data_IF_822778006971
#
_entry.id   IF_822778006971
#
_cell.length_a   1.000
_cell.length_b   1.000
_cell.length_c   1.000
_cell.angle_alpha   90.00
_cell.angle_beta   90.00
_cell.angle_gamma   90.00
#
_symmetry.space_group_name_H-M   'P 1'
#
loop_
_entity.id
_entity.type
_entity.pdbx_description
1 polymer ?
#
# COMPACT_ATOMS: atom_id res chain seq x y z
N UNK A 1 8.24 10.13 -6.42
CA UNK A 1 8.66 8.55 -5.97
C UNK A 1 9.79 8.20 -6.27
N UNK A 2 10.01 7.52 -4.78
CA UNK A 2 11.41 6.43 -4.80
C UNK A 2 11.00 5.00 -5.31
N UNK A 3 11.74 3.80 -5.80
CA UNK A 3 11.68 2.74 -6.31
C UNK A 3 11.06 1.99 -5.29
N UNK A 4 11.69 1.90 -4.36
CA UNK A 4 10.75 1.19 -2.81
C UNK A 4 9.46 1.85 -3.15
N UNK A 5 8.77 2.90 -3.11
CA UNK A 5 7.87 3.25 -3.08
C UNK A 5 6.40 2.97 -4.07
N UNK A 6 7.11 2.93 -5.45
CA UNK A 6 6.56 2.39 -6.28
C UNK A 6 6.11 0.60 -6.45
N UNK A 7 7.20 -0.03 -5.65
CA UNK A 7 7.09 -1.48 -5.07
C UNK A 7 5.91 -1.90 -4.30
N UNK A 8 5.47 -0.89 -2.95
CA UNK A 8 4.81 -0.93 -2.16
C UNK A 8 3.28 -0.28 -2.74
N UNK A 9 3.40 0.49 -3.77
CA UNK A 9 2.10 1.21 -3.87
C UNK A 9 1.58 -0.26 -5.39
N UNK A 10 2.29 -0.35 -5.95
CA UNK A 10 2.33 -1.83 -7.15
C UNK A 10 1.35 -2.87 -6.18
N UNK A 11 2.48 -3.50 -5.31
CA UNK A 11 1.87 -4.62 -4.04
C UNK A 11 0.70 -4.67 -3.16
N UNK A 12 0.33 -3.21 -2.98
CA UNK A 12 -0.56 -3.24 -2.17
C UNK A 12 -2.00 -2.28 -2.41
N UNK A 13 -2.02 -1.34 -3.59
CA UNK A 13 -3.00 -1.00 -4.56
C UNK A 13 -4.28 -1.41 -5.25
N UNK A 14 -3.85 -2.77 -5.66
CA UNK A 14 -4.66 -3.94 -6.40
C UNK A 14 -5.17 -3.17 -8.08
N UNK A 15 -4.07 -2.55 -8.50
CA UNK A 15 -4.45 -1.71 -9.47
C UNK A 15 -5.15 -2.48 -10.47
N UNK A 16 -5.69 -2.40 -11.85
CA UNK A 16 -5.32 -2.85 -13.25
C UNK A 16 -4.43 -2.86 -13.47
N UNK A 17 -4.18 -3.66 -14.05
CA UNK A 17 -3.01 -4.08 -14.60
C UNK A 17 -2.14 -2.94 -15.85
N UNK A 18 -3.17 -2.28 -16.79
CA UNK A 18 -2.94 -1.29 -17.46
C UNK A 18 -2.29 0.17 -16.31
N UNK A 19 -2.70 0.03 -15.52
CA UNK A 19 -2.55 1.06 -14.17
C UNK A 19 -1.13 0.79 -14.06
N UNK A 20 -0.89 -0.13 -13.40
CA UNK A 20 0.68 -0.69 -12.93
C UNK A 20 1.66 -0.61 -14.00
N UNK A 21 1.37 -1.05 -15.09
CA UNK A 21 2.62 -0.56 -16.15
C UNK A 21 2.49 0.78 -16.80
N UNK A 22 1.25 1.87 -16.88
CA UNK A 22 1.64 3.38 -16.72
C UNK A 22 2.10 3.92 -15.20
N UNK A 23 2.10 3.61 -13.92
CA UNK A 23 3.14 4.02 -13.15
C UNK A 23 4.29 3.64 -13.32
N UNK A 24 4.72 2.26 -13.65
CA UNK A 24 5.86 1.71 -13.92
C UNK A 24 6.55 2.44 -15.37
N UNK A 25 5.98 2.94 -16.36
CA UNK A 25 6.51 3.53 -17.62
C UNK A 25 6.85 5.55 -16.49
N UNK A 26 5.48 5.68 -15.91
CA UNK A 26 5.92 7.53 -15.13
C UNK A 26 6.94 7.01 -14.81
N UNK A 27 7.05 6.05 -13.70
CA UNK A 27 8.89 6.07 -12.81
C UNK A 27 9.82 6.14 -13.91
N UNK A 28 10.03 4.96 -15.07
CA UNK A 28 11.13 5.17 -15.70
C UNK A 28 11.33 6.61 -16.34
N UNK A 29 10.05 7.14 -16.71
CA UNK A 29 10.42 8.46 -17.84
C UNK A 29 11.08 9.40 -16.55
N UNK A 30 10.33 9.56 -15.75
CA UNK A 30 10.88 11.13 -14.46
C UNK A 30 12.23 10.67 -13.94
N UNK A 31 13.01 9.72 -14.01
CA UNK A 31 13.92 9.45 -13.18
C UNK A 31 15.16 8.59 -14.65
N UNK A 32 14.61 9.10 -15.78
CA UNK A 32 15.70 8.69 -16.52
C UNK A 32 16.49 7.37 -16.93
N UNK A 33 15.53 6.49 -16.71
CA UNK A 33 15.91 4.86 -16.55
C UNK A 33 16.34 4.74 -17.69
N UNK A 34 17.57 4.13 -18.28
CA UNK A 34 17.86 3.60 -19.57
C UNK A 34 18.41 1.80 -19.21
N UNK A 35 18.39 1.61 -18.08
CA UNK A 35 18.50 -0.05 -17.78
C UNK A 35 17.37 -1.06 -18.43
N UNK A 36 18.04 -1.79 -19.05
CA UNK A 36 17.16 -2.88 -19.90
C UNK A 36 15.94 -3.60 -19.42
N UNK A 37 16.31 -4.01 -17.60
CA UNK A 37 15.86 -4.65 -16.45
C UNK A 37 14.33 -4.04 -16.63
N UNK A 38 14.58 -2.77 -16.44
CA UNK A 38 12.92 -1.51 -16.02
C UNK A 38 12.57 -1.57 -17.11
N UNK A 39 12.66 -2.01 -18.17
CA UNK A 39 12.09 -2.52 -19.16
C UNK A 39 11.08 -3.76 -19.37
N UNK A 40 11.92 -4.62 -19.14
CA UNK A 40 11.31 -6.08 -18.65
C UNK A 40 9.58 -5.56 -17.93
N UNK A 41 9.37 -4.86 -17.01
CA UNK A 41 8.88 -4.67 -16.25
C UNK A 41 7.23 -4.24 -16.82
N UNK A 42 7.37 -3.14 -17.85
CA UNK A 42 6.21 -2.96 -19.01
C UNK A 42 5.72 -4.01 -20.00
N UNK A 43 6.56 -5.01 -19.61
CA UNK A 43 5.62 -6.62 -20.06
C UNK A 43 4.67 -7.15 -19.47
N UNK A 44 3.71 -7.26 -19.97
CA UNK A 44 2.24 -7.35 -19.26
C UNK A 44 2.28 -9.03 -18.68
N UNK A 45 2.88 -9.62 -19.39
CA UNK A 45 3.00 -10.98 -18.92
C UNK A 45 3.83 -11.64 -17.78
N UNK A 46 4.99 -10.60 -17.10
CA UNK A 46 5.33 -10.57 -16.22
C UNK A 46 5.21 -10.16 -15.26
N UNK A 47 5.40 -10.57 -14.30
CA UNK A 47 4.91 -10.63 -12.50
C UNK A 47 5.55 -9.51 -11.99
N UNK A 48 5.40 -8.33 -12.10
CA UNK A 48 5.97 -7.18 -11.86
C UNK A 48 6.39 -6.87 -10.35
N UNK A 49 5.37 -7.34 -9.25
CA UNK A 49 6.05 -7.38 -7.93
C UNK A 49 7.05 -8.09 -7.62
N UNK A 50 7.11 -9.30 -8.65
CA UNK A 50 8.56 -10.07 -8.60
C UNK A 50 9.01 -9.80 -8.68
N UNK A 51 9.55 -8.58 -9.79
CA UNK A 51 10.77 -7.86 -11.06
C UNK A 51 11.31 -6.75 -10.18
N UNK A 52 10.24 -6.25 -9.88
CA UNK A 52 9.98 -4.80 -9.00
C UNK A 52 11.60 -5.37 -7.39
N UNK A 53 11.03 -6.07 -6.72
CA UNK A 53 11.02 -6.51 -5.45
C UNK A 53 12.98 -7.64 -5.80
N UNK A 54 13.19 -8.07 -7.24
CA UNK A 54 14.66 -8.34 -7.37
C UNK A 54 15.62 -7.38 -8.14
N UNK A 55 14.82 -6.14 -8.30
CA UNK A 55 15.78 -5.55 -8.52
C UNK A 55 16.05 -3.90 -7.67
N UNK A 56 15.14 -4.02 -6.75
CA UNK A 56 15.25 -3.61 -5.48
C UNK A 56 15.95 -4.20 -4.51
N UNK A 57 16.05 -5.57 -4.93
CA UNK A 57 17.76 -6.52 -4.50
C UNK A 57 18.82 -6.59 -4.86
N UNK A 58 19.03 -5.87 -6.15
CA UNK A 58 20.24 -5.77 -6.58
C UNK A 58 20.92 -4.52 -6.04
N UNK A 59 20.43 -3.75 -5.12
CA UNK A 59 20.67 -2.57 -4.27
C UNK A 59 20.35 -2.83 -2.33
N UNK A 60 18.90 -3.71 -2.33
CA UNK A 60 19.37 -3.73 -1.10
C UNK A 60 18.89 -5.13 -0.63
N UNK A 61 19.94 -5.84 -0.26
CA UNK A 61 19.26 -7.39 -0.27
C UNK A 61 18.52 -7.96 0.94
N UNK A 62 17.97 -7.04 2.03
CA UNK A 62 17.34 -7.25 2.66
C UNK A 62 15.61 -6.66 3.04
N UNK A 63 16.10 -5.98 2.13
CA UNK A 63 14.46 -5.34 1.77
C UNK A 63 13.58 -6.22 1.53
N UNK A 64 12.48 -6.46 1.95
CA UNK A 64 11.35 -6.94 1.98
C UNK A 64 9.73 -6.58 1.92
N UNK A 65 8.61 -6.99 1.30
CA UNK A 65 7.10 -6.45 2.10
C UNK A 65 6.89 -6.59 2.83
N UNK A 66 7.87 -7.08 4.24
CA UNK A 66 7.48 -7.41 5.51
C UNK A 66 8.33 -6.48 6.23
N UNK A 67 9.64 -6.04 5.64
CA UNK A 67 10.49 -5.10 6.50
C UNK A 67 9.87 -3.82 7.05
N UNK A 68 10.44 -3.25 8.10
CA UNK A 68 10.01 -2.35 8.74
C UNK A 68 10.67 -1.05 7.72
N UNK A 69 11.32 -0.97 6.78
CA UNK A 69 11.08 0.31 5.65
C UNK A 69 9.56 -0.07 5.18
N UNK A 70 9.21 -1.30 5.08
CA UNK A 70 8.00 -1.38 3.92
C UNK A 70 6.92 -1.16 4.84
N UNK A 71 6.87 -1.06 6.15
CA UNK A 71 5.69 -0.93 6.26
C UNK A 71 5.77 0.76 6.98
N UNK A 72 6.91 1.06 6.84
CA UNK A 72 6.78 2.78 6.64
C UNK A 72 6.20 3.53 6.10
N UNK A 73 6.86 3.02 4.38
CA UNK A 73 6.06 2.87 3.19
C UNK A 73 4.87 2.94 3.40
N UNK A 74 4.60 1.46 3.00
CA UNK A 74 2.82 1.44 3.69
C UNK A 74 2.69 2.17 3.93
N UNK A 75 2.34 2.98 5.26
CA UNK A 75 1.63 3.83 5.97
C UNK A 75 2.01 4.91 5.23
N UNK A 76 2.82 5.09 4.53
CA UNK A 76 2.54 6.39 3.78
C UNK A 76 1.69 6.87 2.95
N UNK A 77 1.97 5.53 1.84
CA UNK A 77 1.53 5.18 0.62
C UNK A 77 -0.11 5.38 1.25
N UNK A 78 -0.69 4.49 2.11
CA UNK A 78 -1.59 4.42 2.48
C UNK A 78 -2.81 5.84 3.38
N UNK A 79 -1.65 6.58 3.81
CA UNK A 79 -2.08 8.15 4.53
C UNK A 79 -2.36 8.48 3.14
N UNK A 80 -1.74 9.05 1.65
CA UNK A 80 -2.02 9.55 0.76
C UNK A 80 -3.26 9.44 0.20
N UNK A 81 -3.81 7.24 0.37
CA UNK A 81 -5.07 6.75 -0.28
C UNK A 81 -6.04 7.24 0.68
N UNK A 82 -6.26 7.65 1.90
CA UNK A 82 -6.98 7.83 2.58
C UNK A 82 -7.08 10.04 2.37
N UNK A 83 -6.26 10.71 2.03
CA UNK A 83 -6.33 11.98 1.62
C UNK A 83 -7.34 12.00 0.27
N UNK A 84 -6.66 10.97 -0.55
CA UNK A 84 -7.86 11.40 -1.66
C UNK A 84 -8.75 10.70 -1.31
N UNK A 85 -9.17 9.57 -0.78
CA UNK A 85 -11.00 9.42 -0.41
C UNK A 85 -11.41 10.85 0.15
N UNK A 86 -11.22 11.20 1.15
CA UNK A 86 -11.58 12.32 1.73
C UNK A 86 -11.53 13.72 0.76
N UNK A 87 -11.20 13.46 -0.55
CA UNK A 87 -11.26 14.76 -1.53
C UNK A 87 -12.09 14.31 -2.33
N UNK A 88 -12.54 13.06 -2.32
CA UNK A 88 -13.35 12.20 -3.08
C UNK A 88 -12.88 11.69 -4.88
N UNK A 89 -11.59 11.14 -3.97
CA UNK A 89 -11.07 11.33 -5.42
C UNK A 89 -10.82 9.54 -5.73
N UNK A 90 -10.73 8.55 -4.87
CA UNK A 90 -11.54 7.50 -4.57
C UNK A 90 -12.87 6.77 -3.82
N UNK A 91 -13.29 6.08 -4.27
CA UNK A 91 -14.37 5.71 -4.04
C UNK A 91 -14.37 4.99 -2.32
N UNK A 92 -15.62 4.60 -1.76
CA UNK A 92 -15.72 3.73 -0.46
C UNK A 92 -15.13 2.41 -1.34
N UNK A 93 -15.69 1.59 -1.59
CA UNK A 93 -15.03 0.32 -2.17
C UNK A 93 -13.72 0.12 -2.75
N UNK A 94 -13.36 0.70 -3.51
CA UNK A 94 -11.81 1.18 -3.86
C UNK A 94 -11.13 1.46 -2.59
N UNK A 95 -11.26 1.78 -1.86
CA UNK A 95 -10.59 2.59 -0.25
C UNK A 95 -10.12 0.98 0.15
N UNK A 96 -11.67 0.21 0.70
CA UNK A 96 -11.58 -0.78 1.60
C UNK A 96 -11.30 -1.84 0.63
N UNK A 97 -10.91 -2.16 -0.64
CA UNK A 97 -10.57 -3.28 -1.14
C UNK A 97 -8.98 -2.75 -0.76
N UNK A 98 -8.42 -1.35 -1.04
CA UNK A 98 -7.00 -1.32 -0.64
C UNK A 98 -6.67 -1.73 0.59
N UNK A 99 -7.17 -1.13 1.86
CA UNK A 99 -7.02 -1.53 3.23
C UNK A 99 -7.25 -3.22 3.78
N UNK A 100 -8.07 -3.52 2.94
CA UNK A 100 -8.09 -5.11 2.90
C UNK A 100 -6.76 -6.09 2.29
N UNK A 101 -6.05 -5.67 1.34
CA UNK A 101 -4.87 -6.15 0.72
C UNK A 101 -3.42 -5.36 1.85
N UNK A 102 -3.74 -4.15 1.98
CA UNK A 102 -2.91 -3.94 3.21
C UNK A 102 -3.11 -4.63 4.23
N UNK A 103 -4.16 -5.11 4.73
CA UNK A 103 -4.79 -6.07 5.97
C UNK A 103 -4.20 -7.40 5.89
N UNK A 104 -4.48 -8.07 4.92
CA UNK A 104 -4.01 -9.22 4.24
C UNK A 104 -2.64 -9.58 4.49
N UNK A 105 -1.60 -8.46 3.70
CA UNK A 105 -0.47 -8.72 3.37
C UNK A 105 0.35 -8.65 4.94
N UNK A 106 0.36 -7.72 6.29
CA UNK A 106 0.45 -7.98 7.23
C UNK A 106 0.30 -8.78 8.36
N UNK A 107 -1.09 -9.20 8.50
CA UNK A 107 -1.44 -10.49 8.97
C UNK A 107 -0.86 -11.50 8.47
N UNK A 108 -0.06 -11.98 7.49
CA UNK A 108 0.79 -12.88 6.77
C UNK A 108 2.12 -12.39 7.09
N UNK A 109 2.62 -11.20 7.30
CA UNK A 109 3.95 -10.93 7.86
C UNK A 109 5.08 -11.39 8.90
N UNK A 110 5.99 -12.41 8.26
CA UNK A 110 6.82 -13.41 9.38
C UNK A 110 7.66 -11.85 10.05
N UNK A 111 7.00 -11.33 11.34
CA UNK A 111 7.66 -10.48 12.25
C UNK A 111 8.59 -11.31 13.37
N UNK A 112 9.17 -12.04 13.49
CA UNK A 112 10.06 -13.19 14.18
C UNK A 112 8.97 -13.36 15.31
N UNK A 113 7.47 -13.43 15.05
CA UNK A 113 6.08 -13.79 16.14
C UNK A 113 6.20 -15.48 16.02
N UNK A 114 5.54 -15.71 17.27
CA UNK A 114 5.67 -17.26 17.70
C UNK A 114 3.98 -17.89 16.14
N UNK A 115 4.03 -18.59 15.73
CA UNK A 115 3.12 -19.32 14.94
C UNK A 115 1.58 -18.66 15.24
N UNK A 116 1.51 -18.95 16.58
CA UNK A 116 0.44 -18.41 16.67
C UNK A 116 -0.24 -16.67 17.16
N UNK A 117 0.22 -15.85 16.97
CA UNK A 117 0.50 -14.33 16.75
C UNK A 117 0.56 -13.94 15.35
N UNK A 118 -0.40 -13.70 14.74
CA UNK A 118 -0.54 -12.66 13.89
C UNK A 118 -0.19 -10.99 14.18
N UNK A 119 0.38 -10.51 13.19
CA UNK A 119 1.23 -9.00 13.43
C UNK A 119 0.10 -8.39 12.86
N UNK A 120 -0.44 -7.16 13.96
CA UNK A 120 -1.18 -6.27 13.25
C UNK A 120 -0.41 -4.91 13.44
N UNK A 121 -0.23 -3.88 12.57
CA UNK A 121 0.35 -2.89 12.34
C UNK A 121 -0.26 -1.64 13.55
N UNK A 122 0.25 -1.07 14.21
CA UNK A 122 -0.06 0.05 15.02
C UNK A 122 -0.83 1.19 14.68
N UNK A 123 -0.47 1.62 13.41
CA UNK A 123 -1.09 2.56 12.91
C UNK A 123 -2.50 1.97 11.79
N UNK A 124 -2.68 0.71 11.51
CA UNK A 124 -4.03 0.56 11.16
C UNK A 124 -5.20 0.84 11.61
N UNK A 125 -5.27 0.99 13.09
CA UNK A 125 -6.58 1.26 13.96
C UNK A 125 -7.79 0.43 13.54
N UNK A 126 -8.88 1.71 13.43
CA UNK A 126 -10.38 0.49 13.46
C UNK A 126 -10.73 0.76 12.08
N UNK A 127 -9.78 0.53 11.11
CA UNK A 127 -10.54 0.96 9.95
C UNK A 127 -11.41 -0.89 8.85
N UNK A 128 -10.74 -1.94 9.73
CA UNK A 128 -11.07 -2.83 9.47
C UNK A 128 -12.85 -2.48 9.55
N UNK A 129 -13.14 -2.61 10.97
CA UNK A 129 -14.68 -2.31 11.69
C UNK A 129 -15.76 -1.15 10.02
N UNK A 130 -14.98 -0.47 9.85
CA UNK A 130 -15.78 0.49 9.24
C UNK A 130 -15.21 0.57 7.80
N UNK A 131 -14.34 -0.85 7.52
CA UNK A 131 -14.96 -1.00 6.05
C UNK A 131 -15.73 -2.66 5.86
N UNK A 132 -15.70 -2.62 7.13
CA UNK A 132 -17.12 -4.51 7.45
C UNK A 132 -18.37 -3.71 6.70
N UNK A 133 -18.76 -4.65 5.36
CA UNK A 133 -19.65 -5.14 4.86
C UNK A 133 -19.63 -3.83 3.86
N UNK A 134 -18.35 -3.21 3.39
CA UNK A 134 -18.32 -2.67 2.72
C UNK A 134 -19.06 -3.04 1.10
N UNK A 135 -19.59 -2.49 0.12
CA UNK A 135 -19.80 -2.41 -1.06
C UNK A 135 -19.79 -1.60 -1.83
N UNK A 136 -20.02 -1.71 -3.84
CA UNK A 136 -19.80 -1.19 -4.47
C UNK A 136 -20.97 -0.22 -4.91
N UNK A 137 -22.09 0.14 -3.83
CA UNK A 137 -23.05 1.06 -3.89
C UNK A 137 -22.71 1.87 -2.66
N UNK A 138 -21.52 1.82 -1.81
CA UNK A 138 -21.61 3.07 -0.75
C UNK A 138 -20.47 3.73 -1.85
N UNK A 139 -20.99 5.52 -1.24
CA UNK A 139 -20.36 6.43 -1.54
C UNK A 139 -19.92 7.34 -0.18
N UNK A 140 -19.35 8.37 -0.36
CA UNK A 140 -18.80 9.40 0.92
C UNK A 140 -20.58 9.71 1.83
N UNK A 141 -21.43 10.42 0.86
CA UNK A 141 -22.53 10.51 1.52
C UNK A 141 -23.61 9.15 2.58
N UNK A 142 -23.75 7.85 1.82
CA UNK A 142 -24.46 7.13 2.46
C UNK A 142 -23.78 6.25 3.30
N UNK A 143 -21.69 6.19 3.64
CA UNK A 143 -21.46 5.97 4.55
C UNK A 143 -20.83 6.87 5.33
N UNK A 144 -20.92 7.61 6.36
CA UNK A 144 -20.53 8.38 7.12
C UNK A 144 -19.45 8.08 8.42
N UNK A 145 -19.62 6.62 8.54
CA UNK A 145 -18.89 5.96 9.48
C UNK A 145 -17.32 5.86 8.81
N UNK A 146 -17.15 5.46 7.48
CA UNK A 146 -16.03 5.24 6.81
C UNK A 146 -15.09 6.87 6.62
N UNK A 147 -16.48 7.85 6.56
CA UNK A 147 -15.43 8.94 6.79
C UNK A 147 -15.00 9.93 8.26
N UNK A 148 -15.82 9.40 9.10
CA UNK A 148 -15.03 9.19 10.46
C UNK A 148 -14.19 8.87 10.41
N UNK A 149 -14.42 7.33 10.24
CA UNK A 149 -13.16 6.56 10.49
C UNK A 149 -11.25 6.99 9.92
N UNK A 150 -11.78 7.45 8.63
CA UNK A 150 -10.46 7.86 7.91
C UNK A 150 -9.93 9.33 7.83
N UNK A 151 -10.74 10.18 9.05
CA UNK A 151 -10.67 11.00 9.34
C UNK A 151 -9.73 10.95 10.93
N UNK A 152 -9.81 9.77 11.48
CA UNK A 152 -9.31 9.67 12.95
C UNK A 152 -7.87 8.85 12.03
N UNK A 153 -8.40 7.91 11.34
CA UNK A 153 -6.72 7.19 10.99
C UNK A 153 -5.66 7.86 10.04
N UNK A 154 -5.89 8.95 9.40
CA UNK A 154 -5.08 10.04 9.12
C UNK A 154 -4.24 10.57 9.92
N UNK A 155 -5.26 11.19 11.25
CA UNK A 155 -4.16 11.29 12.60
C UNK A 155 -3.15 10.48 13.22
N UNK A 156 -3.65 8.97 13.38
CA UNK A 156 -3.40 8.38 13.86
C UNK A 156 -2.01 7.88 13.21
N UNK A 157 -2.43 7.95 11.56
CA UNK A 157 -0.87 7.53 10.42
C UNK A 157 0.45 8.61 11.29
N UNK A 158 -0.55 9.89 10.65
CA UNK A 158 0.44 10.69 11.07
C UNK A 158 1.40 11.09 12.18
N UNK A 159 0.57 10.69 13.26
CA UNK A 159 1.20 10.56 14.53
C UNK A 159 2.33 9.12 15.04
N UNK A 160 2.02 8.18 14.35
CA UNK A 160 2.71 7.15 14.21
C UNK A 160 4.34 7.40 13.32
N UNK A 161 3.92 7.97 12.34
CA UNK A 161 4.79 8.44 11.26
C UNK A 161 6.10 9.24 11.73
N UNK A 162 5.96 9.98 12.71
CA UNK A 162 6.60 11.30 13.92
C UNK A 162 7.37 10.27 14.27
N UNK A 163 7.10 9.37 14.99
CA UNK A 163 7.55 8.34 15.92
C UNK A 163 7.35 6.92 16.04
N UNK A 164 7.97 6.15 14.83
CA UNK A 164 7.10 4.58 14.39
C UNK A 164 7.88 3.67 15.60
N UNK A 165 7.15 2.86 15.82
CA UNK A 165 7.04 1.89 16.99
C UNK A 165 6.84 0.34 16.44
N UNK A 166 7.14 -0.42 16.99
CA UNK A 166 7.06 -1.80 15.79
C UNK A 166 7.39 -2.71 17.33
N UNK A 167 5.93 -3.55 17.87
CA UNK A 167 5.52 -4.17 18.74
C UNK A 167 6.08 -5.60 18.70
#
# INVERSE_FOLDING_TARGET
MAFKELFVEIYYGDYPKEMVLKRINEYIENNEIIEVEFFELLDSAVNQESLLLQLIHASDPNFSADSVEAEILTARYFLNILEHYKNGQIRSFDLCRIFNNIEIGFMGAPRNLPLNIAYYPLWMGNLYNACDWCDDAWTLENSPHLSIEVKKQIHIIKDWLANPSFK
#
